data_IF_638541862232
#
_entry.id   IF_638541862232
#
_cell.length_a   1.000
_cell.length_b   1.000
_cell.length_c   1.000
_cell.angle_alpha   90.00
_cell.angle_beta   90.00
_cell.angle_gamma   90.00
#
_symmetry.space_group_name_H-M   'P 1'
#
loop_
_entity.id
_entity.type
_entity.pdbx_description
1 polymer ?
#
# COMPACT_ATOMS: atom_id res chain seq x y z
N UNK A 1 -11.13 -21.23 -0.77
CA UNK A 1 -11.18 -21.64 -2.11
C UNK A 1 -10.82 -20.66 -3.40
N UNK A 2 -11.91 -19.40 -2.95
CA UNK A 2 -11.98 -18.49 -4.58
C UNK A 2 -10.31 -17.11 -3.70
N UNK A 3 -10.26 -17.54 -2.09
CA UNK A 3 -9.39 -16.19 -1.72
C UNK A 3 -7.73 -16.70 -1.85
N UNK A 4 -7.24 -18.00 -2.41
CA UNK A 4 -5.24 -18.62 -2.56
C UNK A 4 -5.32 -17.69 -3.89
N UNK A 5 -6.49 -17.53 -4.88
CA UNK A 5 -6.08 -16.62 -5.96
C UNK A 5 -5.61 -15.90 -6.52
N UNK A 6 -6.66 -14.81 -5.56
CA UNK A 6 -6.09 -12.54 -5.76
C UNK A 6 -5.10 -12.67 -4.66
N UNK A 7 -4.21 -13.59 -4.30
CA UNK A 7 -3.50 -13.59 -3.93
C UNK A 7 -2.14 -13.80 -4.11
N UNK A 8 -1.91 -14.91 -4.42
CA UNK A 8 -0.74 -14.79 -5.44
C UNK A 8 -0.45 -14.07 -6.37
N UNK A 9 -1.29 -13.59 -7.05
CA UNK A 9 -1.19 -12.34 -8.22
C UNK A 9 -0.31 -11.47 -8.24
N UNK A 10 -0.67 -10.40 -6.99
CA UNK A 10 0.90 -8.91 -7.06
C UNK A 10 1.98 -9.31 -6.71
N UNK A 11 2.45 -10.78 -6.24
CA UNK A 11 3.84 -10.69 -5.89
C UNK A 11 4.31 -11.57 -7.47
N UNK A 12 3.35 -11.67 -7.72
CA UNK A 12 4.05 -12.02 -9.30
C UNK A 12 4.64 -10.89 -10.58
N UNK A 13 3.79 -9.95 -10.10
CA UNK A 13 4.01 -8.58 -10.72
C UNK A 13 5.15 -8.07 -10.42
N UNK A 14 6.13 -8.37 -9.34
CA UNK A 14 6.96 -7.59 -9.03
C UNK A 14 8.03 -7.63 -9.60
N UNK A 15 8.95 -6.67 -10.29
CA UNK A 15 10.54 -7.07 -10.58
C UNK A 15 11.01 -7.01 -9.65
N UNK A 16 12.44 -8.44 -9.68
CA UNK A 16 13.21 -8.26 -8.53
C UNK A 16 13.86 -7.87 -8.61
N UNK A 17 14.38 -6.81 -9.34
CA UNK A 17 15.29 -5.91 -9.65
C UNK A 17 15.20 -4.40 -8.94
N UNK A 18 14.14 -4.23 -9.83
CA UNK A 18 13.74 -2.57 -9.55
C UNK A 18 12.38 -2.53 -8.16
N UNK A 19 12.42 -4.02 -7.70
CA UNK A 19 10.92 -3.98 -6.94
C UNK A 19 9.87 -2.93 -6.87
N UNK A 20 9.48 -2.88 -8.02
CA UNK A 20 8.54 -2.43 -8.78
C UNK A 20 7.56 -2.88 -9.35
N UNK A 21 5.66 -3.36 -9.66
CA UNK A 21 4.93 -3.41 -10.30
C UNK A 21 5.94 -3.45 -11.91
N UNK A 22 5.74 -4.51 -12.89
CA UNK A 22 6.52 -4.24 -13.51
C UNK A 22 5.23 -3.45 -14.83
N UNK A 23 6.49 -2.63 -16.04
CA UNK A 23 5.95 -1.78 -16.65
C UNK A 23 6.12 -2.43 -17.94
N UNK A 24 7.10 -2.68 -18.39
CA UNK A 24 7.51 -3.75 -19.82
C UNK A 24 8.09 -4.64 -19.05
N UNK A 25 7.53 -6.31 -18.73
CA UNK A 25 7.69 -7.41 -18.64
C UNK A 25 8.15 -7.94 -19.55
N UNK A 26 10.02 -8.27 -19.51
CA UNK A 26 10.45 -9.75 -20.49
C UNK A 26 10.76 -10.56 -19.44
N UNK A 27 10.35 -11.67 -19.87
CA UNK A 27 10.97 -13.26 -19.22
C UNK A 27 12.45 -13.59 -20.08
N UNK A 28 13.26 -13.81 -19.22
CA UNK A 28 14.83 -14.16 -19.41
C UNK A 28 14.73 -16.17 -19.21
N UNK A 29 15.93 -16.67 -20.19
CA UNK A 29 15.86 -18.17 -20.33
C UNK A 29 16.66 -18.53 -18.90
N UNK A 30 16.69 -18.00 -18.25
CA UNK A 30 16.64 -17.99 -16.65
C UNK A 30 15.41 -18.69 -16.18
N UNK A 31 14.27 -18.10 -16.69
CA UNK A 31 13.20 -18.57 -16.07
C UNK A 31 12.67 -17.41 -15.40
N UNK A 32 12.82 -16.17 -15.01
CA UNK A 32 12.65 -15.10 -14.22
C UNK A 32 11.91 -14.06 -15.22
N UNK A 33 11.31 -13.22 -14.57
CA UNK A 33 10.66 -12.12 -15.70
C UNK A 33 11.47 -10.83 -14.91
N UNK A 34 11.75 -10.12 -16.04
CA UNK A 34 12.18 -8.54 -15.31
C UNK A 34 12.03 -7.33 -15.61
N UNK A 35 11.59 -6.13 -15.43
CA UNK A 35 11.83 -5.20 -15.80
C UNK A 35 12.46 -4.79 -16.91
N UNK A 36 12.45 -4.49 -18.28
CA UNK A 36 13.04 -4.41 -19.21
C UNK A 36 14.33 -3.42 -19.18
N UNK A 37 13.89 -2.39 -19.19
CA UNK A 37 15.07 -1.38 -19.01
C UNK A 37 15.80 -2.14 -17.79
N UNK A 38 15.46 -2.45 -16.82
CA UNK A 38 16.72 -2.55 -15.65
C UNK A 38 17.53 -3.97 -16.02
N UNK A 39 17.11 -4.95 -16.51
CA UNK A 39 17.60 -5.96 -16.71
C UNK A 39 18.13 -5.90 -17.96
N UNK A 40 18.44 -5.35 -19.23
CA UNK A 40 18.69 -4.65 -20.13
C UNK A 40 20.48 -3.69 -19.43
N UNK A 41 20.20 -3.10 -18.64
CA UNK A 41 21.36 -2.42 -18.00
C UNK A 41 22.22 -3.34 -17.20
N UNK A 42 21.49 -4.46 -16.13
CA UNK A 42 22.34 -5.37 -15.52
C UNK A 42 23.20 -6.60 -16.51
N UNK A 43 22.68 -6.41 -17.48
CA UNK A 43 23.11 -7.67 -18.46
C UNK A 43 24.25 -6.76 -18.89
N UNK A 44 23.93 -5.50 -19.41
CA UNK A 44 25.37 -5.00 -20.17
C UNK A 44 26.42 -4.47 -19.41
N UNK A 45 26.28 -4.33 -17.70
CA UNK A 45 27.18 -4.41 -17.02
C UNK A 45 28.43 -5.68 -16.25
N UNK A 46 27.02 -7.04 -16.00
CA UNK A 46 27.47 -7.58 -15.45
C UNK A 46 27.68 -9.21 -16.16
N UNK A 47 26.62 -9.41 -17.38
CA UNK A 47 26.77 -10.58 -17.76
C UNK A 47 26.12 -11.75 -17.88
N UNK A 48 25.19 -11.59 -16.53
CA UNK A 48 25.32 -12.77 -15.89
C UNK A 48 23.72 -12.03 -15.26
N UNK A 49 22.66 -13.52 -15.11
CA UNK A 49 21.55 -13.39 -14.14
C UNK A 49 21.47 -12.66 -12.89
N UNK A 50 20.47 -11.71 -12.44
CA UNK A 50 20.58 -11.43 -11.13
C UNK A 50 20.43 -12.30 -10.10
N UNK A 51 19.81 -13.18 -10.53
CA UNK A 51 18.78 -13.81 -9.83
C UNK A 51 19.93 -15.14 -9.44
N UNK A 52 20.54 -15.91 -10.61
CA UNK A 52 20.92 -17.36 -10.76
C UNK A 52 22.86 -17.16 -10.93
N UNK A 53 23.21 -15.65 -11.58
CA UNK A 53 24.60 -15.68 -11.34
C UNK A 53 25.07 -15.73 -12.94
N UNK A 54 24.13 -17.07 -13.90
CA UNK A 54 24.46 -17.67 -14.52
C UNK A 54 24.81 -16.71 -15.73
N UNK A 55 25.23 -16.74 -16.46
CA UNK A 55 25.65 -16.15 -18.08
C UNK A 55 24.34 -15.90 -18.67
N UNK A 56 23.99 -14.08 -19.44
CA UNK A 56 22.28 -13.60 -19.79
C UNK A 56 22.87 -12.95 -20.92
N UNK A 57 21.88 -12.89 -22.01
CA UNK A 57 22.08 -12.51 -23.10
C UNK A 57 21.01 -11.21 -23.41
N UNK A 58 21.05 -10.35 -23.75
CA UNK A 58 19.85 -9.65 -24.14
C UNK A 58 19.01 -9.90 -24.82
N UNK A 59 19.86 -10.53 -26.50
CA UNK A 59 18.83 -11.37 -27.34
C UNK A 59 17.91 -12.33 -26.53
N UNK A 60 18.13 -12.52 -25.63
CA UNK A 60 17.25 -14.06 -25.08
C UNK A 60 16.36 -13.73 -24.72
N UNK A 61 16.06 -12.48 -24.31
CA UNK A 61 14.52 -11.36 -23.59
C UNK A 61 13.55 -11.43 -24.71
N UNK A 62 12.36 -12.06 -23.79
CA UNK A 62 10.97 -12.08 -24.91
C UNK A 62 10.24 -11.56 -23.73
N UNK A 63 9.42 -10.69 -24.60
CA UNK A 63 8.37 -10.06 -23.48
C UNK A 63 7.29 -11.17 -23.25
N UNK A 64 7.05 -10.73 -21.81
CA UNK A 64 6.15 -11.82 -21.15
C UNK A 64 4.78 -11.29 -21.02
N UNK A 65 4.00 -11.83 -22.03
CA UNK A 65 2.52 -11.08 -22.58
C UNK A 65 1.57 -11.57 -21.11
N UNK A 66 1.53 -12.50 -20.41
CA UNK A 66 1.16 -13.12 -19.56
C UNK A 66 1.07 -12.26 -18.23
N UNK A 67 2.46 -11.42 -17.62
CA UNK A 67 2.59 -10.90 -16.61
C UNK A 67 1.76 -9.41 -17.25
N UNK A 68 2.33 -9.32 -18.49
CA UNK A 68 1.50 -8.23 -18.49
C UNK A 68 0.13 -7.91 -18.40
N UNK A 69 -0.71 -8.91 -19.12
CA UNK A 69 -1.90 -9.03 -19.03
C UNK A 69 -2.66 -9.07 -17.55
N UNK A 70 -1.82 -9.74 -16.46
CA UNK A 70 -2.27 -9.59 -15.34
C UNK A 70 -2.39 -8.40 -14.61
N UNK A 71 -1.62 -7.38 -15.06
CA UNK A 71 -1.16 -5.94 -14.45
C UNK A 71 -2.36 -5.20 -14.66
N UNK A 72 -2.94 -5.85 -16.18
CA UNK A 72 -4.10 -4.73 -16.63
C UNK A 72 -5.09 -5.30 -16.00
N UNK A 73 -5.12 -6.60 -16.07
CA UNK A 73 -6.51 -7.22 -14.80
C UNK A 73 -6.64 -6.33 -13.43
N UNK A 74 -5.42 -6.90 -12.98
CA UNK A 74 -4.99 -6.03 -11.74
C UNK A 74 -5.43 -4.48 -11.24
N UNK A 75 -4.95 -3.81 -12.35
CA UNK A 75 -5.32 -2.50 -12.54
C UNK A 75 -6.48 -2.29 -12.88
N UNK A 76 -7.38 -2.73 -13.80
CA UNK A 76 -8.57 -3.25 -14.17
C UNK A 76 -9.79 -3.49 -12.87
N UNK A 77 -8.84 -4.42 -12.05
CA UNK A 77 -9.64 -4.43 -10.60
C UNK A 77 -9.56 -3.36 -9.97
N UNK A 78 -9.15 -2.64 -9.95
CA UNK A 78 -8.39 -1.25 -8.95
C UNK A 78 -9.81 -0.70 -9.72
N UNK A 79 -10.31 -0.69 -10.89
CA UNK A 79 -11.01 0.52 -11.51
C UNK A 79 -12.01 -0.04 -11.67
N UNK A 80 -12.93 -0.80 -10.71
CA UNK A 80 -14.24 -1.88 -10.61
C UNK A 80 -15.17 -0.11 -9.95
N UNK A 81 -16.09 -0.13 -10.91
CA UNK A 81 -17.07 1.09 -10.17
C UNK A 81 -17.18 1.16 -8.75
N UNK A 82 -17.51 -0.07 -7.89
CA UNK A 82 -17.45 0.26 -6.28
C UNK A 82 -16.35 1.05 -6.00
N UNK A 83 -14.75 0.81 -6.37
CA UNK A 83 -13.25 1.39 -5.60
C UNK A 83 -12.85 2.85 -6.67
N UNK A 84 -13.68 3.22 -7.33
CA UNK A 84 -13.54 4.94 -8.06
C UNK A 84 -14.23 5.46 -7.90
N UNK A 85 -13.82 6.88 -7.24
CA UNK A 85 -14.30 8.02 -7.13
C UNK A 85 -13.86 8.81 -7.67
N UNK A 86 -14.83 9.68 -8.11
CA UNK A 86 -14.44 11.25 -8.58
C UNK A 86 -14.21 12.59 -7.64
N UNK A 87 -12.94 13.47 -7.96
CA UNK A 87 -13.02 14.58 -7.09
C UNK A 87 -13.60 15.19 -7.69
N UNK A 88 -14.34 15.97 -6.32
CA UNK A 88 -15.56 17.58 -6.47
C UNK A 88 -16.95 16.40 -6.83
N UNK A 89 -17.17 15.16 -7.34
CA UNK A 89 -18.33 14.43 -7.66
C UNK A 89 -18.81 13.22 -6.49
N UNK A 90 -17.92 12.92 -6.28
CA UNK A 90 -17.83 11.85 -5.18
C UNK A 90 -17.76 12.37 -3.91
N UNK A 91 -16.12 12.95 -3.64
CA UNK A 91 -15.52 13.02 -2.59
C UNK A 91 -15.01 14.78 -2.41
N UNK A 92 -15.16 15.30 -1.87
CA UNK A 92 -14.14 16.90 -1.59
C UNK A 92 -12.90 16.78 -0.71
N UNK A 93 -12.14 17.02 -1.03
CA UNK A 93 -10.64 17.40 0.01
C UNK A 93 -10.67 18.87 0.08
N UNK A 94 -10.60 18.93 1.46
CA UNK A 94 -10.41 20.13 2.21
C UNK A 94 -8.66 21.08 1.57
N UNK A 95 -8.60 21.90 1.49
CA UNK A 95 -7.52 23.12 0.69
C UNK A 95 -5.76 22.70 1.51
N UNK A 96 -6.15 22.70 2.67
CA UNK A 96 -4.85 22.60 3.52
C UNK A 96 -4.71 21.16 3.41
N UNK A 97 -3.20 20.24 3.34
CA UNK A 97 -3.01 19.06 3.79
C UNK A 97 -2.81 19.17 5.51
N UNK A 98 -2.83 17.91 5.98
CA UNK A 98 -3.38 17.66 7.03
C UNK A 98 -1.81 17.04 7.66
N UNK A 99 -1.66 16.75 6.46
CA UNK A 99 0.02 16.13 6.66
C UNK A 99 0.64 16.13 4.81
N UNK A 100 2.09 16.46 5.54
CA UNK A 100 3.08 16.72 4.24
C UNK A 100 4.51 15.60 4.39
N UNK A 101 4.83 14.85 3.19
CA UNK A 101 6.44 14.41 3.59
C UNK A 101 6.85 13.77 2.32
N UNK A 102 7.99 14.57 2.09
CA UNK A 102 8.18 13.91 0.44
C UNK A 102 7.41 13.56 -0.37
N UNK A 103 7.20 12.61 -0.73
CA UNK A 103 6.34 12.25 -1.79
C UNK A 103 4.45 11.93 -1.72
N UNK A 104 4.53 12.27 -0.48
CA UNK A 104 3.23 12.15 0.67
C UNK A 104 2.59 13.26 0.96
N UNK A 105 1.21 13.41 0.72
CA UNK A 105 0.16 14.40 1.50
C UNK A 105 -0.97 13.62 1.55
N UNK A 106 -1.51 14.09 2.79
CA UNK A 106 -3.23 13.54 3.43
C UNK A 106 -3.71 15.07 3.76
N UNK A 107 -4.99 14.38 3.04
CA UNK A 107 -5.94 15.80 3.21
C UNK A 107 -7.16 15.44 3.97
N UNK A 108 -7.60 16.29 4.44
CA UNK A 108 -9.24 15.54 5.27
C UNK A 108 -9.99 15.97 3.74
N UNK A 109 -11.13 14.50 4.18
CA UNK A 109 -11.61 14.51 2.89
C UNK A 109 -13.05 14.09 3.17
N UNK A 110 -14.36 14.64 2.34
CA UNK A 110 -15.54 14.99 3.14
C UNK A 110 -16.40 13.98 1.32
N UNK A 111 -17.52 13.01 2.12
CA UNK A 111 -18.27 12.44 0.93
C UNK A 111 -19.37 13.37 0.37
N UNK A 112 -20.29 13.63 -0.45
CA UNK A 112 -20.09 14.83 -1.56
C UNK A 112 -22.20 14.54 -1.18
N UNK A 113 -22.43 13.06 -1.00
CA UNK A 113 -23.82 12.30 -1.58
C UNK A 113 -23.83 11.21 -0.33
N UNK A 114 -23.03 10.90 0.74
CA UNK A 114 -23.49 9.99 1.46
C UNK A 114 -23.84 10.97 2.95
N UNK A 115 -25.52 10.53 3.64
CA UNK A 115 -25.93 11.33 4.56
C UNK A 115 -24.77 10.55 5.90
N UNK A 116 -24.20 9.52 5.57
CA UNK A 116 -24.03 9.11 7.03
C UNK A 116 -22.67 8.56 6.94
N UNK A 117 -21.92 8.65 6.10
CA UNK A 117 -20.66 8.60 5.63
C UNK A 117 -19.20 8.75 6.79
N UNK A 118 -18.48 7.72 6.74
CA UNK A 118 -17.33 7.65 7.55
C UNK A 118 -16.49 9.01 7.35
N UNK A 119 -15.46 9.70 8.29
CA UNK A 119 -14.49 10.22 8.23
C UNK A 119 -13.64 9.88 7.49
N UNK A 120 -12.84 10.39 6.57
CA UNK A 120 -12.08 10.25 5.86
C UNK A 120 -11.46 10.90 5.20
N UNK A 121 -9.73 10.52 4.70
CA UNK A 121 -8.90 11.61 4.44
C UNK A 121 -8.65 10.69 2.93
N UNK A 122 -7.96 11.46 2.23
CA UNK A 122 -7.65 11.73 0.78
C UNK A 122 -5.78 11.24 0.76
N UNK A 123 -5.18 10.49 0.81
CA UNK A 123 -4.35 10.33 0.95
C UNK A 123 -3.28 10.37 -0.87
N UNK A 124 -2.66 11.43 -1.24
CA UNK A 124 -1.96 12.27 -2.46
C UNK A 124 -0.85 11.32 -2.33
N UNK A 125 -0.25 10.47 -3.40
CA UNK A 125 1.18 9.81 -3.54
C UNK A 125 1.60 10.35 -4.90
N UNK A 126 3.27 10.41 -4.76
CA UNK A 126 3.39 10.45 -5.99
C UNK A 126 4.78 10.26 -6.55
N UNK A 127 5.38 10.02 -7.74
CA UNK A 127 6.26 8.95 -8.24
C UNK A 127 6.34 7.87 -8.48
N UNK A 128 7.50 6.88 -9.23
CA UNK A 128 7.17 5.72 -9.40
C UNK A 128 6.85 5.15 -8.61
N UNK A 129 6.88 4.89 -7.40
CA UNK A 129 6.42 3.74 -6.54
C UNK A 129 4.89 3.68 -5.99
N UNK A 130 4.15 5.04 -6.27
CA UNK A 130 2.69 5.31 -6.02
C UNK A 130 1.95 4.19 -6.54
N UNK A 131 2.13 3.64 -7.63
CA UNK A 131 1.07 2.51 -7.94
C UNK A 131 1.61 0.74 -7.21
N UNK A 132 2.60 0.66 -6.82
CA UNK A 132 3.04 -0.50 -5.67
C UNK A 132 2.57 -0.40 -4.35
N UNK A 133 2.54 0.86 -4.09
CA UNK A 133 2.45 1.22 -2.46
C UNK A 133 0.70 1.26 -2.81
N UNK A 134 0.05 1.79 -3.76
CA UNK A 134 -1.48 1.83 -3.29
C UNK A 134 -2.10 0.44 -3.84
N UNK A 135 -1.41 -0.13 -4.96
CA UNK A 135 -1.61 -1.81 -5.00
C UNK A 135 -2.36 -2.50 -3.39
N UNK A 136 -0.78 -2.41 -2.97
CA UNK A 136 -0.90 -3.25 -1.32
C UNK A 136 -1.88 -2.65 -0.07
N UNK A 137 -2.41 -0.84 -0.54
CA UNK A 137 -2.97 -0.63 0.50
C UNK A 137 -4.57 -1.26 0.01
N UNK A 138 -5.09 -1.21 -1.08
CA UNK A 138 -5.99 -1.61 -1.56
C UNK A 138 -5.95 -3.38 -1.03
N UNK A 139 -5.08 -3.91 -1.42
CA UNK A 139 -4.99 -5.24 -1.26
C UNK A 139 -5.27 -5.43 0.24
N UNK A 140 -4.37 -5.27 1.16
CA UNK A 140 -4.80 -5.47 2.74
C UNK A 140 -5.29 -4.83 3.44
N UNK A 141 -6.48 -3.75 2.85
CA UNK A 141 -7.52 -3.24 3.37
C UNK A 141 -8.74 -4.21 4.09
N UNK A 142 -8.82 -5.33 3.84
CA UNK A 142 -9.42 -6.28 4.56
C UNK A 142 -9.44 -6.98 6.15
N UNK A 143 -7.94 -6.58 6.32
CA UNK A 143 -8.00 -6.56 7.73
C UNK A 143 -8.53 -5.84 8.86
N UNK A 144 -8.87 -6.17 9.50
CA UNK A 144 -9.13 -5.22 10.77
C UNK A 144 -8.54 -4.35 11.24
N UNK A 145 -7.08 -4.64 11.37
CA UNK A 145 -6.08 -4.24 12.08
C UNK A 145 -4.88 -3.23 11.74
N UNK A 146 -5.61 -3.24 10.03
CA UNK A 146 -5.23 -2.78 8.72
C UNK A 146 -5.77 -0.83 8.23
N UNK A 147 -5.26 -0.13 7.76
CA UNK A 147 -5.63 1.08 7.11
C UNK A 147 -6.68 0.44 6.18
N UNK A 148 -8.10 1.26 6.41
CA UNK A 148 -8.91 0.69 5.21
C UNK A 148 -9.02 1.55 4.03
N UNK A 149 -8.52 1.18 2.85
CA UNK A 149 -8.31 2.00 2.02
C UNK A 149 -10.29 1.56 1.22
N UNK A 150 -10.48 2.78 1.05
CA UNK A 150 -12.24 2.79 0.39
C UNK A 150 -11.91 2.63 -0.87
N UNK A 151 -10.84 3.34 -1.67
CA UNK A 151 -10.83 3.32 -3.13
C UNK A 151 -9.78 4.48 -4.04
N UNK A 152 -9.63 4.28 -4.85
CA UNK A 152 -8.43 4.58 -5.63
C UNK A 152 -9.84 6.05 -6.49
N UNK A 153 -9.27 7.65 -6.01
CA UNK A 153 -9.79 8.82 -6.31
C UNK A 153 -9.60 9.67 -7.44
N UNK A 154 -9.89 9.66 -8.84
CA UNK A 154 -9.66 9.99 -10.14
C UNK A 154 -10.24 11.74 -10.03
N UNK A 155 -9.99 12.27 -11.35
CA UNK A 155 -8.35 11.76 -12.11
C UNK A 155 -7.48 12.29 -11.11
N UNK A 156 -6.42 11.30 -11.54
CA UNK A 156 -4.87 11.27 -11.10
C UNK A 156 -3.97 11.87 -11.88
N UNK A 157 -3.37 12.95 -12.14
CA UNK A 157 -2.25 12.86 -13.01
C UNK A 157 -0.69 11.84 -13.38
N UNK A 158 -0.19 11.87 -14.26
CA UNK A 158 0.77 10.72 -14.73
C UNK A 158 1.95 10.70 -13.37
N UNK A 159 1.82 9.40 -12.75
CA UNK A 159 2.50 8.93 -11.41
C UNK A 159 1.86 9.60 -10.47
N UNK A 160 1.08 9.78 -10.42
CA UNK A 160 0.02 10.16 -9.03
C UNK A 160 -1.14 9.49 -8.55
N UNK A 161 -1.03 8.59 -7.40
CA UNK A 161 -2.39 8.17 -6.79
C UNK A 161 -2.97 9.01 -6.04
N UNK A 162 -3.95 9.01 -5.86
CA UNK A 162 -4.74 9.36 -4.69
C UNK A 162 -6.16 8.00 -4.33
N UNK A 163 -5.84 8.11 -3.01
CA UNK A 163 -6.83 6.96 -2.16
C UNK A 163 -7.81 7.26 -1.07
N UNK A 164 -8.95 7.36 -1.01
CA UNK A 164 -9.55 7.43 -0.33
C UNK A 164 -9.14 6.36 0.78
N UNK A 165 -9.26 6.77 1.93
CA UNK A 165 -9.18 6.17 3.19
C UNK A 165 -9.59 6.43 4.27
N UNK A 166 -10.12 5.86 5.70
CA UNK A 166 -10.59 6.16 6.50
C UNK A 166 -10.05 7.32 8.03
N UNK A 167 -10.50 7.62 8.11
CA UNK A 167 -9.37 8.93 9.02
C UNK A 167 -9.63 8.64 9.90
N UNK A 168 -8.03 8.28 10.83
CA UNK A 168 -7.51 8.19 12.36
C UNK A 168 -7.56 9.59 13.19
N UNK A 169 -8.85 9.45 14.07
CA UNK A 169 -8.87 11.12 14.81
C UNK A 169 -8.15 10.91 15.99
N UNK A 170 -7.80 9.69 16.49
CA UNK A 170 -6.26 9.98 17.71
C UNK A 170 -4.98 10.24 16.86
N UNK A 171 -4.30 10.39 15.87
CA UNK A 171 -3.52 10.33 15.33
C UNK A 171 -2.62 9.13 15.15
N UNK A 172 -1.27 9.07 15.43
CA UNK A 172 -0.35 8.35 15.51
C UNK A 172 -0.08 7.36 17.00
N UNK A 173 0.02 6.60 16.91
CA UNK A 173 0.50 5.83 18.42
C UNK A 173 1.88 6.93 18.70
N UNK A 174 2.65 7.01 17.80
CA UNK A 174 3.78 7.96 18.51
C UNK A 174 3.37 9.34 19.23
N UNK A 175 2.42 9.91 18.47
CA UNK A 175 1.73 11.37 19.23
C UNK A 175 1.25 10.63 20.58
N UNK A 176 0.38 9.34 20.51
CA UNK A 176 -0.45 9.54 21.76
C UNK A 176 0.69 9.13 22.72
N UNK A 177 2.16 8.75 22.60
CA UNK A 177 2.97 8.10 23.56
C UNK A 177 3.73 9.15 24.53
N UNK A 178 3.88 10.10 22.78
CA UNK A 178 4.28 11.24 23.54
C UNK A 178 3.70 12.09 24.61
N UNK A 179 2.61 12.03 24.31
CA UNK A 179 1.84 12.76 25.45
C UNK A 179 1.13 12.32 26.53
N UNK A 180 2.09 13.06 27.28
CA UNK A 180 1.99 12.19 28.99
C UNK A 180 1.00 12.94 29.74
N UNK A 181 -0.56 13.44 29.04
CA UNK A 181 -1.69 13.48 29.94
C UNK A 181 -2.38 11.88 29.59
N UNK A 182 -2.08 11.30 28.46
CA UNK A 182 -2.40 10.46 27.58
C UNK A 182 -2.03 8.89 27.45
N UNK A 183 -1.25 9.06 29.09
CA UNK A 183 -0.09 7.62 28.78
C UNK A 183 -1.01 6.39 28.89
N UNK A 184 -0.87 5.03 28.41
CA UNK A 184 -1.78 4.05 28.09
C UNK A 184 -1.12 3.37 29.36
N UNK A 185 -1.74 2.31 30.33
CA UNK A 185 -1.75 1.32 31.24
C UNK A 185 -1.10 0.38 30.60
N UNK A 186 -0.24 -0.48 30.92
CA UNK A 186 0.21 -1.93 30.71
C UNK A 186 -0.80 -2.49 30.08
N UNK A 187 -1.80 -2.92 30.11
CA UNK A 187 -2.98 -3.70 29.65
C UNK A 187 -3.84 -2.74 28.18
N UNK A 188 -3.40 -1.87 28.07
CA UNK A 188 -4.14 -0.91 26.84
C UNK A 188 -3.23 -1.11 25.74
N UNK A 189 -1.46 -1.33 26.68
CA UNK A 189 -0.19 -1.21 25.38
C UNK A 189 -0.35 -2.56 25.11
N UNK A 190 -0.81 -3.94 25.97
CA UNK A 190 -1.01 -5.27 25.48
C UNK A 190 -2.02 -5.36 24.52
N UNK A 191 -2.86 -4.87 24.40
CA UNK A 191 -4.22 -5.15 23.63
C UNK A 191 -3.79 -4.20 22.11
N UNK A 192 -3.06 -2.86 22.32
CA UNK A 192 -2.73 -2.41 21.09
C UNK A 192 -1.58 -3.30 20.24
N UNK A 193 -0.79 -3.98 20.84
CA UNK A 193 0.40 -5.04 20.61
C UNK A 193 -0.34 -6.23 19.73
N UNK A 194 -1.60 -6.73 20.76
CA UNK A 194 -2.41 -7.90 19.79
C UNK A 194 -2.26 -7.55 18.94
N UNK A 195 -3.04 -5.94 18.86
CA UNK A 195 -3.48 -5.86 17.22
C UNK A 195 -2.82 -5.27 15.98
N UNK A 196 -1.72 -4.60 16.54
CA UNK A 196 0.00 -4.99 15.62
C UNK A 196 0.63 -5.87 15.02
N UNK A 197 0.06 -7.20 16.16
CA UNK A 197 1.17 -8.41 15.97
C UNK A 197 -0.25 -9.14 14.92
N UNK A 198 -1.06 -8.76 15.55
CA UNK A 198 -2.19 -9.98 14.37
C UNK A 198 -2.24 -9.25 12.85
N UNK A 199 -2.24 -8.18 12.55
CA UNK A 199 -1.46 -7.02 11.48
C UNK A 199 -0.60 -7.65 10.90
N UNK A 200 0.83 -7.98 11.49
CA UNK A 200 1.85 -8.11 10.81
C UNK A 200 1.87 -9.79 10.70
N UNK A 201 1.02 -10.92 11.75
CA UNK A 201 0.77 -11.69 11.16
C UNK A 201 0.01 -11.96 9.89
N UNK A 202 -0.86 -11.37 9.81
CA UNK A 202 -1.40 -11.43 8.18
C UNK A 202 -0.58 -10.85 6.83
N UNK A 203 0.11 -9.21 7.57
CA UNK A 203 1.36 -9.26 6.60
C UNK A 203 2.50 -10.61 6.18
N UNK A 204 3.03 -11.18 6.87
CA UNK A 204 3.32 -12.46 6.85
C UNK A 204 3.09 -13.21 5.79
N UNK A 205 1.55 -13.45 6.63
CA UNK A 205 0.58 -14.89 5.57
C UNK A 205 0.88 -14.34 4.18
N UNK A 206 1.21 -12.92 3.66
CA UNK A 206 0.49 -12.18 2.50
C UNK A 206 1.95 -12.32 2.05
N UNK A 207 2.95 -12.62 2.77
CA UNK A 207 4.53 -12.42 2.24
C UNK A 207 4.72 -11.12 1.96
N UNK A 208 4.43 -10.05 2.81
CA UNK A 208 4.40 -8.56 2.82
C UNK A 208 5.17 -8.35 3.20
N UNK A 209 6.70 -7.63 3.68
CA UNK A 209 7.36 -7.28 4.38
C UNK A 209 7.08 -5.42 4.41
N UNK A 210 6.68 -5.10 5.60
CA UNK A 210 6.43 -3.67 5.90
C UNK A 210 7.45 -2.83 5.85
N UNK A 211 8.54 -3.15 6.02
CA UNK A 211 9.82 -2.49 5.61
C UNK A 211 10.27 -1.10 6.81
N UNK A 212 9.19 -0.53 7.33
CA UNK A 212 8.79 0.90 8.07
C UNK A 212 8.03 0.46 9.27
N UNK A 213 7.99 -0.65 9.86
CA UNK A 213 7.21 -0.76 11.28
C UNK A 213 8.18 0.13 12.11
N UNK A 214 6.73 1.44 12.58
CA UNK A 214 7.51 2.01 13.90
C UNK A 214 6.16 2.63 14.58
N UNK A 215 6.10 3.17 15.55
CA UNK A 215 4.75 3.92 16.45
C UNK A 215 4.27 4.97 15.11
N UNK A 216 5.00 5.63 14.45
CA UNK A 216 4.53 6.70 13.13
C UNK A 216 3.79 6.13 12.66
N UNK A 217 3.76 5.18 12.34
CA UNK A 217 3.12 4.39 11.13
C UNK A 217 1.93 3.62 11.77
N UNK A 218 1.48 3.60 12.91
CA UNK A 218 0.41 2.71 14.03
C UNK A 218 -0.53 4.17 13.98
N UNK A 219 -2.16 4.27 13.69
CA UNK A 219 -2.81 5.01 13.40
C UNK A 219 -3.55 4.59 14.52
N UNK A 220 -3.81 5.73 15.41
CA UNK A 220 -4.94 5.06 15.93
C UNK A 220 -6.56 5.79 16.20
N UNK A 221 -7.15 4.35 16.45
CA UNK A 221 -8.85 5.40 16.09
C UNK A 221 -9.90 5.06 17.12
N UNK A 222 -9.64 5.09 18.28
CA UNK A 222 -9.95 4.97 19.48
C UNK A 222 -9.17 4.07 20.72
N UNK A 223 -9.21 5.71 20.90
CA UNK A 223 -8.27 5.60 22.96
C UNK A 223 -9.04 5.51 23.77
N UNK A 224 -9.32 4.69 24.62
CA UNK A 224 -9.93 4.80 26.24
C UNK A 224 -9.05 4.30 26.96
N UNK A 225 -8.58 4.98 27.76
CA UNK A 225 -7.43 4.87 29.45
C UNK A 225 -7.58 3.96 30.23
N UNK A 226 -9.39 4.03 30.48
CA UNK A 226 -9.63 2.49 31.27
C UNK A 226 -10.27 1.19 30.85
N UNK A 227 -10.98 1.28 29.74
CA UNK A 227 -11.03 0.15 28.51
C UNK A 227 -9.69 0.01 27.54
N UNK A 228 -9.10 -1.32 28.30
CA UNK A 228 -8.73 -1.36 27.01
C UNK A 228 -8.93 -1.87 25.38
N UNK A 229 -10.22 -3.06 25.74
CA UNK A 229 -10.89 -3.45 24.40
C UNK A 229 -11.56 -2.07 23.50
N UNK A 230 -11.38 -1.13 24.40
CA UNK A 230 -12.33 -0.04 23.02
C UNK A 230 -11.19 1.01 22.94
N UNK A 231 -9.96 0.25 22.94
CA UNK A 231 -8.80 0.62 21.90
C UNK A 231 -8.76 0.13 20.74
N UNK A 232 -8.32 1.05 19.55
CA UNK A 232 -8.55 0.46 18.29
C UNK A 232 -7.11 1.12 17.52
N UNK A 233 -5.73 0.48 16.73
CA UNK A 233 -4.89 0.82 16.47
C UNK A 233 -4.91 -0.05 15.19
N UNK A 234 -4.61 0.83 13.94
CA UNK A 234 -4.23 -0.16 12.53
C UNK A 234 -2.79 0.29 11.83
N UNK A 235 -1.96 -0.64 11.19
CA UNK A 235 -1.53 -0.26 10.75
C UNK A 235 -1.38 0.45 9.44
N UNK A 236 -0.19 0.67 8.80
CA UNK A 236 -0.27 1.98 7.62
C UNK A 236 0.88 2.25 7.04
N UNK A 237 0.56 3.33 5.93
CA UNK A 237 2.33 3.26 5.17
C UNK A 237 3.03 1.80 5.11
N UNK A 238 3.21 0.70 4.58
CA UNK A 238 3.56 -0.07 4.29
C UNK A 238 4.92 0.56 3.09
N UNK A 239 5.92 0.50 3.84
CA UNK A 239 7.52 0.82 3.81
C UNK A 239 7.92 0.26 2.64
N UNK A 240 7.52 0.29 1.52
CA UNK A 240 8.14 0.37 0.73
C UNK A 240 9.53 1.04 -0.33
N UNK A 241 9.51 1.60 0.98
CA UNK A 241 11.53 2.13 0.59
C UNK A 241 12.25 1.53 -1.02
#
# INVERSE_FOLDING_TARGET
>A
MAHDTEHRMTDSLICPITQEIFSVPVIADDGYTYEESAIVAWIQENHTSPMTRQPLSIESLRPNRVIKNLIEEFENSLHSADYRFKLDVDVRKERNAIFQVNTKSIFRAHWISRRSAPPTVLLKMNGIRAKREASFCVQLSRHPHIIRTYGVVEPTPQDTIMLLQEYAPEGSLHNLLDDVSRVPDELILIEMFSQIADAMTYLAYNRVTHGDLACRNILVFRFDKYNPENNLVKLTDFGLT
#
